data_IF_989029569025
#
_entry.id   IF_989029569025
#
_cell.length_a   1.000
_cell.length_b   1.000
_cell.length_c   1.000
_cell.angle_alpha   90.00
_cell.angle_beta   90.00
_cell.angle_gamma   90.00
#
_symmetry.space_group_name_H-M   'P 1'
#
loop_
_entity.id
_entity.type
_entity.pdbx_description
1 polymer ?
#
# COMPACT_ATOMS: atom_id res chain seq x y z
N UNK A 1 -1.40 -19.64 4.20
CA UNK A 1 -2.79 -19.43 4.95
C UNK A 1 -3.46 -18.88 3.93
N UNK A 2 -5.06 -18.99 3.94
CA UNK A 2 -5.89 -18.15 3.25
C UNK A 2 -6.59 -17.63 4.09
N UNK A 3 -6.78 -16.77 4.46
CA UNK A 3 -7.69 -15.90 5.38
C UNK A 3 -8.59 -14.31 4.37
N UNK A 4 -9.95 -14.37 5.29
CA UNK A 4 -10.61 -13.51 4.49
C UNK A 4 -11.24 -12.28 5.36
N UNK A 5 -11.74 -11.26 5.18
CA UNK A 5 -11.99 -10.12 6.06
C UNK A 5 -13.99 -9.51 4.86
N UNK A 6 -14.81 -9.74 5.70
CA UNK A 6 -16.01 -8.91 5.52
C UNK A 6 -16.26 -7.70 6.37
N UNK A 7 -16.36 -6.16 5.66
CA UNK A 7 -16.44 -4.94 6.71
C UNK A 7 -17.85 -5.60 7.04
N UNK A 8 -18.22 -5.29 8.04
CA UNK A 8 -19.51 -5.52 8.82
C UNK A 8 -19.83 -3.68 8.99
N UNK A 9 -21.03 -3.42 9.42
CA UNK A 9 -22.20 -4.32 9.33
C UNK A 9 -23.05 -4.54 7.87
N UNK A 10 -22.66 -3.87 7.26
CA UNK A 10 -22.84 -3.89 5.52
C UNK A 10 -22.92 -5.22 4.52
N UNK A 11 -21.65 -5.43 4.76
CA UNK A 11 -21.02 -6.43 4.24
C UNK A 11 -20.88 -6.57 2.64
N UNK A 12 -20.61 -5.42 2.40
CA UNK A 12 -20.78 -4.79 1.08
C UNK A 12 -19.13 -4.85 0.90
N UNK A 13 -18.30 -4.76 1.45
CA UNK A 13 -16.78 -4.75 1.13
C UNK A 13 -15.99 -6.53 1.65
N UNK A 14 -15.38 -7.18 0.97
CA UNK A 14 -14.94 -7.95 1.17
C UNK A 14 -13.49 -7.95 0.89
N UNK A 15 -12.20 -8.76 1.67
CA UNK A 15 -11.00 -9.33 0.85
C UNK A 15 -10.62 -10.74 1.29
N UNK A 16 -10.18 -11.13 0.18
CA UNK A 16 -9.35 -12.09 0.61
C UNK A 16 -8.09 -12.12 0.65
N UNK A 17 -7.17 -12.89 1.00
CA UNK A 17 -5.64 -12.91 1.34
C UNK A 17 -4.77 -14.00 1.46
N UNK A 18 -3.78 -14.47 0.58
CA UNK A 18 -3.03 -15.57 0.85
C UNK A 18 -1.40 -15.28 1.24
N UNK A 19 -1.12 -15.64 2.91
CA UNK A 19 -0.21 -15.39 3.09
C UNK A 19 0.98 -16.63 3.59
N UNK A 20 2.66 -16.46 3.00
CA UNK A 20 3.08 -17.48 3.77
C UNK A 20 3.87 -17.06 5.17
N UNK A 21 3.90 -18.05 5.74
CA UNK A 21 4.27 -18.01 6.99
C UNK A 21 3.73 -16.79 8.22
N UNK A 22 4.07 -16.32 9.36
CA UNK A 22 3.03 -15.71 10.23
C UNK A 22 2.03 -16.38 10.91
N UNK A 23 0.86 -15.75 11.18
CA UNK A 23 0.17 -16.73 12.53
C UNK A 23 -1.28 -15.77 11.79
N UNK A 24 -2.70 -17.14 12.37
CA UNK A 24 -3.52 -16.44 11.92
C UNK A 24 -4.01 -14.86 11.92
N UNK A 25 -3.52 -14.76 12.99
CA UNK A 25 -3.95 -13.34 13.56
C UNK A 25 -3.37 -12.00 12.61
N UNK A 26 -2.20 -12.35 12.26
CA UNK A 26 -1.74 -11.15 11.37
C UNK A 26 -2.55 -11.44 9.93
N UNK A 27 -2.38 -12.29 9.44
CA UNK A 27 -3.40 -12.37 8.51
C UNK A 27 -4.45 -12.05 8.22
N UNK A 28 -5.45 -12.32 9.82
CA UNK A 28 -6.78 -11.17 9.28
C UNK A 28 -6.90 -9.79 9.75
N UNK A 29 -5.56 -9.41 10.47
CA UNK A 29 -5.32 -7.58 10.62
C UNK A 29 -4.73 -7.63 9.04
N UNK A 30 -4.50 -8.27 8.37
CA UNK A 30 -4.02 -7.54 7.27
C UNK A 30 -5.29 -7.82 6.16
N UNK A 31 -5.99 -8.35 6.28
CA UNK A 31 -7.21 -8.35 5.29
C UNK A 31 -7.98 -7.55 5.78
N UNK A 32 -8.09 -7.30 7.39
CA UNK A 32 -8.68 -5.45 7.72
C UNK A 32 -7.82 -4.20 7.13
N UNK A 33 -6.61 -4.26 6.80
CA UNK A 33 -6.25 -3.20 6.74
C UNK A 33 -6.33 -3.15 4.89
N UNK A 34 -6.06 -4.40 4.55
CA UNK A 34 -6.41 -3.80 2.86
C UNK A 34 -7.63 -3.74 2.50
N UNK A 35 -8.67 -3.94 3.50
CA UNK A 35 -9.87 -3.70 3.13
C UNK A 35 -10.28 -1.93 3.39
N UNK A 36 -9.33 -1.68 4.58
CA UNK A 36 -9.37 -0.14 4.54
C UNK A 36 -8.63 0.70 3.88
N UNK A 37 -7.70 0.35 3.14
CA UNK A 37 -7.16 0.57 2.06
C UNK A 37 -7.81 0.57 0.35
N UNK A 38 -8.63 1.04 -0.10
CA UNK A 38 -8.93 0.81 -1.55
C UNK A 38 -8.00 1.21 -2.52
N UNK A 39 -7.26 2.40 -2.80
CA UNK A 39 -6.03 2.52 -3.80
C UNK A 39 -4.60 1.42 -3.60
N UNK A 40 -4.73 0.47 -2.55
CA UNK A 40 -4.08 -0.71 -2.79
C UNK A 40 -3.94 -1.58 -4.16
N UNK A 41 -3.30 -1.69 -4.73
CA UNK A 41 -3.03 -2.11 -6.28
C UNK A 41 -2.15 -3.15 -6.05
N UNK A 42 -0.97 -3.18 -5.76
CA UNK A 42 0.43 -3.79 -6.04
C UNK A 42 1.00 -4.22 -4.48
N UNK A 43 1.55 -5.38 -4.43
CA UNK A 43 1.94 -5.95 -3.18
C UNK A 43 3.45 -5.12 -2.85
N UNK A 44 3.78 -4.91 -3.48
CA UNK A 44 5.71 -5.13 -3.80
C UNK A 44 5.87 -3.26 -4.64
N UNK A 45 6.80 -2.88 -4.07
CA UNK A 45 7.97 -1.53 -5.37
C UNK A 45 7.96 -2.66 -6.43
N UNK A 46 8.40 -3.73 -6.65
CA UNK A 46 8.81 -4.57 -7.48
C UNK A 46 7.60 -4.41 -8.69
N UNK A 47 6.39 -4.83 -8.02
CA UNK A 47 5.57 -5.14 -9.13
C UNK A 47 4.69 -3.90 -9.57
N UNK A 48 5.15 -2.71 -9.25
CA UNK A 48 4.94 -1.46 -10.24
C UNK A 48 5.84 -1.49 -11.21
N UNK A 49 4.52 -1.66 -12.53
CA UNK A 49 5.28 -1.26 -14.07
C UNK A 49 6.12 0.06 -13.71
N UNK A 50 7.21 0.62 -14.84
CA UNK A 50 8.79 1.68 -14.77
C UNK A 50 7.24 2.73 -15.14
N UNK A 51 6.64 2.19 -16.37
CA UNK A 51 6.08 3.00 -17.15
C UNK A 51 4.88 4.27 -16.45
N UNK A 52 4.27 2.95 -15.23
CA UNK A 52 3.61 3.95 -14.26
C UNK A 52 4.23 4.50 -12.93
N UNK A 53 5.55 4.32 -12.55
CA UNK A 53 6.47 4.67 -11.73
C UNK A 53 6.92 6.71 -12.80
N UNK A 54 7.33 6.21 -14.19
CA UNK A 54 7.39 7.23 -14.47
C UNK A 54 6.68 8.11 -14.73
N UNK A 55 4.86 7.98 -15.27
CA UNK A 55 4.12 8.88 -15.49
C UNK A 55 3.75 9.45 -14.00
N UNK A 56 3.83 8.66 -13.09
CA UNK A 56 3.47 9.58 -11.87
C UNK A 56 4.53 10.77 -11.11
N UNK A 57 6.04 10.23 -11.94
CA UNK A 57 7.03 10.91 -11.37
C UNK A 57 7.20 12.79 -12.08
N UNK A 58 6.28 12.36 -13.37
CA UNK A 58 6.13 13.50 -14.38
C UNK A 58 4.86 14.31 -13.57
N UNK A 59 3.58 14.15 -13.44
CA UNK A 59 2.82 14.65 -12.48
C UNK A 59 3.47 15.00 -11.43
N UNK A 60 4.24 14.55 -10.41
CA UNK A 60 5.04 15.36 -9.52
C UNK A 60 5.58 16.41 -9.90
N UNK A 61 6.59 16.25 -10.91
CA UNK A 61 7.82 16.88 -11.24
C UNK A 61 7.05 18.46 -12.04
N UNK A 62 5.97 18.08 -12.74
CA UNK A 62 5.24 19.58 -13.29
C UNK A 62 3.69 19.81 -12.09
N UNK A 63 3.75 19.51 -10.59
CA UNK A 63 3.20 20.12 -10.38
C UNK A 63 3.96 21.69 -9.55
N UNK A 64 2.39 22.25 -9.12
CA UNK A 64 2.86 23.78 -8.71
C UNK A 64 3.88 23.72 -7.30
N UNK A 65 3.53 22.60 -6.78
CA UNK A 65 4.23 22.78 -4.96
C UNK A 65 5.70 22.26 -5.81
N UNK A 66 5.90 21.67 -6.71
CA UNK A 66 7.73 21.36 -6.98
C UNK A 66 8.10 22.23 -7.71
N UNK A 67 7.29 23.18 -9.10
CA UNK A 67 7.83 24.08 -9.95
C UNK A 67 8.09 25.26 -9.33
N UNK A 68 7.52 25.55 -7.86
CA UNK A 68 7.57 26.43 -6.68
C UNK A 68 8.97 26.82 -6.47
N UNK A 69 9.79 25.47 -6.43
CA UNK A 69 10.89 25.20 -5.61
C UNK A 69 11.97 25.35 -6.51
N UNK A 70 13.65 25.47 -5.46
CA UNK A 70 14.80 25.94 -6.38
C UNK A 70 15.20 24.63 -6.93
N UNK A 71 15.52 25.00 -8.43
CA UNK A 71 15.68 23.51 -9.34
C UNK A 71 16.35 22.35 -8.72
N UNK A 72 17.91 22.91 -7.54
CA UNK A 72 18.29 21.51 -7.06
C UNK A 72 17.64 20.75 -5.95
N UNK A 73 16.56 21.13 -6.07
CA UNK A 73 15.48 20.69 -4.56
C UNK A 73 14.50 19.65 -5.19
N UNK A 74 14.43 20.06 -6.51
CA UNK A 74 12.35 19.63 -7.08
C UNK A 74 12.83 18.29 -7.21
N UNK A 75 14.32 17.32 -7.60
CA UNK A 75 14.36 16.29 -8.03
C UNK A 75 13.93 15.22 -6.49
N UNK A 76 14.80 15.74 -5.28
CA UNK A 76 14.58 15.49 -3.89
C UNK A 76 12.73 15.71 -3.64
N UNK A 77 12.66 16.41 -3.90
CA UNK A 77 11.10 16.75 -3.33
C UNK A 77 9.76 15.47 -4.12
N UNK A 78 10.26 15.49 -5.87
CA UNK A 78 9.83 14.41 -5.92
C UNK A 78 9.72 12.62 -5.94
N UNK A 79 10.83 12.75 -5.80
CA UNK A 79 11.30 11.28 -5.07
C UNK A 79 10.30 11.42 -3.53
N UNK A 80 10.46 12.33 -2.43
CA UNK A 80 9.86 12.31 -1.55
C UNK A 80 8.45 12.34 -1.50
N UNK A 81 7.65 12.32 -2.80
CA UNK A 81 6.36 12.81 -2.77
C UNK A 81 6.20 10.98 -3.59
N UNK A 82 6.41 10.17 -4.46
CA UNK A 82 6.38 8.78 -5.12
C UNK A 82 6.17 8.46 -3.98
N UNK A 83 7.68 8.36 -2.81
CA UNK A 83 7.35 7.84 -1.44
C UNK A 83 6.30 7.76 -0.95
N UNK A 84 5.84 8.97 -0.22
CA UNK A 84 5.10 9.23 0.55
C UNK A 84 3.17 9.66 0.05
N UNK A 85 2.88 9.79 -0.82
CA UNK A 85 1.80 9.40 -1.35
C UNK A 85 1.53 8.63 -2.91
N UNK A 86 2.41 8.15 -3.40
CA UNK A 86 2.46 6.82 -4.35
C UNK A 86 2.34 5.77 -3.50
N UNK A 87 3.62 5.17 -3.15
CA UNK A 87 4.25 4.05 -2.79
C UNK A 87 3.38 3.79 -1.60
N UNK A 88 3.15 4.98 -0.99
CA UNK A 88 2.46 4.89 0.75
C UNK A 88 1.25 4.74 0.85
N UNK A 89 0.49 4.89 -0.71
CA UNK A 89 -0.76 4.97 -0.56
C UNK A 89 -1.47 3.61 -1.91
N UNK A 90 -0.34 3.48 -3.00
CA UNK A 90 -0.90 2.09 -3.64
C UNK A 90 -0.36 1.14 -3.52
N UNK A 91 0.65 0.52 -2.55
CA UNK A 91 2.11 -0.73 -2.49
C UNK A 91 1.59 -0.87 -1.39
N UNK A 92 1.08 -2.03 -1.27
CA UNK A 92 0.96 -2.47 0.43
C UNK A 92 2.12 -2.63 1.15
N UNK A 93 2.81 -3.03 0.69
CA UNK A 93 4.69 -3.04 2.20
C UNK A 93 4.43 -1.91 2.67
N UNK A 94 4.69 -0.45 1.73
CA UNK A 94 4.62 0.95 2.34
C UNK A 94 3.95 1.40 2.72
N UNK A 95 2.50 0.59 2.93
CA UNK A 95 1.24 1.68 3.54
C UNK A 95 2.02 1.21 5.10
N UNK A 96 1.51 2.65 5.80
CA UNK A 96 1.28 2.74 7.09
C UNK A 96 0.62 1.59 7.75
N UNK A 97 0.64 0.80 8.82
CA UNK A 97 0.08 0.18 9.06
C UNK A 97 -1.30 0.49 10.33
N UNK A 98 -2.35 0.09 9.46
CA UNK A 98 -3.37 0.87 10.01
C UNK A 98 -3.80 0.53 11.79
N UNK A 99 -3.13 -0.73 12.26
CA UNK A 99 -3.47 -1.11 13.52
C UNK A 99 -2.28 -0.40 14.53
N UNK A 100 -0.97 0.14 13.98
CA UNK A 100 0.25 0.54 14.53
C UNK A 100 1.04 1.71 13.32
N UNK A 101 0.15 3.17 13.73
CA UNK A 101 0.37 3.83 12.37
C UNK A 101 2.42 4.01 12.30
N UNK A 102 3.12 3.61 13.20
CA UNK A 102 4.79 3.67 13.41
C UNK A 102 5.32 3.28 12.83
N UNK A 103 4.69 1.94 12.13
CA UNK A 103 5.48 1.11 11.38
C UNK A 103 4.14 0.82 9.74
N UNK A 104 5.28 0.17 8.80
CA UNK A 104 4.74 -0.04 7.58
C UNK A 104 4.15 -1.82 7.73
N UNK A 105 3.46 -1.87 6.76
CA UNK A 105 2.54 -3.45 6.58
C UNK A 105 3.98 -4.29 6.56
N UNK A 106 5.21 -3.92 5.90
CA UNK A 106 6.03 -4.28 5.27
C UNK A 106 7.11 -4.83 6.48
N UNK A 107 7.14 -3.87 7.42
CA UNK A 107 7.84 -3.73 8.36
C UNK A 107 7.29 -4.82 9.97
N UNK A 108 5.97 -4.71 10.04
CA UNK A 108 5.13 -5.70 10.62
C UNK A 108 4.92 -7.33 9.99
N UNK A 109 4.77 -7.41 9.21
CA UNK A 109 5.07 -8.67 8.00
C UNK A 109 6.31 -9.44 8.49
N UNK A 110 7.75 -8.44 8.49
CA UNK A 110 8.49 -8.91 8.55
C UNK A 110 8.82 -9.06 9.67
N UNK A 111 8.32 -8.73 11.03
CA UNK A 111 8.61 -9.20 12.49
C UNK A 111 8.16 -10.25 12.47
N UNK A 112 7.06 -10.43 11.80
CA UNK A 112 5.90 -11.65 12.28
C UNK A 112 6.29 -12.76 11.37
N UNK A 113 7.51 -12.65 10.74
CA UNK A 113 7.62 -13.67 9.87
C UNK A 113 6.52 -13.81 8.65
N UNK A 114 5.66 -13.03 7.79
CA UNK A 114 4.75 -13.29 7.08
C UNK A 114 5.12 -13.08 6.07
N UNK A 115 4.17 -13.38 4.57
CA UNK A 115 4.76 -12.75 3.04
C UNK A 115 3.38 -12.69 2.74
N UNK A 116 2.80 -11.73 2.28
CA UNK A 116 1.39 -11.46 1.33
C UNK A 116 1.80 -11.91 -0.06
N UNK A 117 1.34 -13.60 -0.41
CA UNK A 117 1.44 -13.55 -1.48
C UNK A 117 0.59 -13.06 -2.80
N UNK A 118 -0.75 -12.92 -2.16
CA UNK A 118 -1.70 -12.42 -3.14
C UNK A 118 -2.90 -12.11 -2.32
N UNK A 119 -3.90 -10.95 -2.78
CA UNK A 119 -5.11 -10.36 -2.30
C UNK A 119 -5.84 -10.42 -3.32
N UNK A 120 -6.98 -10.01 -2.81
CA UNK A 120 -8.32 -9.35 -3.99
C UNK A 120 -9.43 -8.78 -2.87
N UNK A 121 -9.75 -7.65 -3.68
CA UNK A 121 -10.93 -6.45 -2.58
C UNK A 121 -11.78 -6.36 -3.16
N UNK A 122 -12.76 -6.32 -3.16
CA UNK A 122 -14.30 -6.34 -3.52
C UNK A 122 -15.02 -5.68 -2.96
N UNK A 123 -15.74 -4.54 -3.52
CA UNK A 123 -16.78 -3.74 -2.57
C UNK A 123 -17.99 -3.73 -4.17
N UNK A 124 -18.93 -4.10 -3.05
CA UNK A 124 -20.58 -4.07 -3.77
C UNK A 124 -20.86 -2.37 -3.89
N UNK A 125 -21.47 -1.94 -5.46
CA UNK A 125 -22.00 -1.01 -5.09
C UNK A 125 -23.20 -0.18 -4.02
#
# INVERSE_FOLDING_TARGET
>A
MIDGYSHPPANKLGVLVQVRGGSDEIARKLAMHIAASPATRWIGREDVPEDVVTAEREIYTNSDEVQSKPEQAREKIVEGMLNKRFFAEQVLVDQPWIHETSKSVGEVLGEQGAEVLEFERLQLG
#
